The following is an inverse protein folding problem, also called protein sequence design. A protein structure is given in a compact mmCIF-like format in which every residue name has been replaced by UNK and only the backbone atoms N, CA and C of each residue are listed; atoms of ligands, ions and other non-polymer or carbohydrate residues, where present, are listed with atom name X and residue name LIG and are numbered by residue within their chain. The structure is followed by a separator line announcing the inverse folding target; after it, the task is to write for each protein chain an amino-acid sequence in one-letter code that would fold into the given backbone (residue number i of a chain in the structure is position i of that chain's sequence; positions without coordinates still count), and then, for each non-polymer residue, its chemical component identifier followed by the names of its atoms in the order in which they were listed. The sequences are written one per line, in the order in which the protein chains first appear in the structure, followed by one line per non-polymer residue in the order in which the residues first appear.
data_IF_394141709609
#
_entry.id   IF_394141709609
#
_cell.length_a   1.000
_cell.length_b   1.000
_cell.length_c   1.000
_cell.angle_alpha   90.00
_cell.angle_beta   90.00
_cell.angle_gamma   90.00
#
_symmetry.space_group_name_H-M   'P 1'
#
loop_
_entity.id
_entity.type
_entity.pdbx_description
1 polymer ?
#
# COMPACT_ATOMS: atom_id res chain seq x y z
N UNK A 1 9.09 -21.29 -3.35
CA UNK A 1 9.10 -19.56 -2.81
C UNK A 1 8.26 -18.97 -3.87
N UNK A 2 7.37 -18.13 -3.66
CA UNK A 2 6.18 -17.47 -4.18
C UNK A 2 6.50 -15.90 -3.97
N UNK A 3 6.46 -14.84 -4.98
CA UNK A 3 6.54 -13.51 -4.81
C UNK A 3 5.42 -13.42 -5.36
N UNK A 4 4.49 -12.73 -4.54
CA UNK A 4 2.84 -12.20 -4.93
C UNK A 4 3.04 -10.89 -4.72
N UNK A 5 1.53 -9.80 -5.51
CA UNK A 5 1.74 -9.05 -5.53
C UNK A 5 0.47 -8.36 -5.68
N UNK A 6 0.06 -7.35 -5.01
CA UNK A 6 -1.46 -6.56 -5.12
C UNK A 6 -1.80 -4.67 -5.14
N UNK A 7 -2.41 -4.28 -5.92
CA UNK A 7 -2.51 -3.11 -5.77
C UNK A 7 -4.12 -2.59 -6.16
N UNK A 8 -3.89 -1.75 -5.13
CA UNK A 8 -5.05 -0.74 -4.43
C UNK A 8 -5.22 0.82 -5.04
N UNK A 9 -6.59 0.90 -5.61
CA UNK A 9 -6.66 2.42 -6.21
C UNK A 9 -7.65 2.78 -4.79
N UNK A 10 -6.74 3.92 -4.39
CA UNK A 10 -7.53 4.45 -2.88
C UNK A 10 -7.85 6.18 -3.73
N UNK A 11 -9.33 6.38 -3.13
CA UNK A 11 -9.85 7.48 -2.94
C UNK A 11 -9.75 8.00 -1.43
N UNK A 12 -9.31 9.40 -1.84
CA UNK A 12 -8.81 9.90 0.05
C UNK A 12 -9.57 11.70 -0.30
N UNK A 13 -11.09 10.92 0.26
CA UNK A 13 -11.87 12.19 0.62
C UNK A 13 -11.54 13.06 1.81
N UNK A 14 -11.51 14.32 1.31
CA UNK A 14 -10.81 15.03 2.57
C UNK A 14 -9.67 15.72 2.51
N UNK A 15 -8.31 15.00 2.11
CA UNK A 15 -7.33 15.43 1.69
C UNK A 15 -7.36 16.86 1.17
N UNK A 16 -6.64 17.34 1.02
CA UNK A 16 -7.02 18.91 0.17
C UNK A 16 -5.44 19.45 -0.49
N UNK A 17 -4.41 18.57 0.05
CA UNK A 17 -2.87 19.30 -0.89
C UNK A 17 -2.31 17.75 -0.61
N UNK A 18 -1.09 17.98 -1.85
CA UNK A 18 -0.08 17.19 -2.18
C UNK A 18 0.57 17.03 -0.40
N UNK A 19 0.71 18.03 0.27
CA UNK A 19 1.30 17.58 1.73
C UNK A 19 0.74 16.82 2.31
N UNK A 20 -0.75 16.83 2.71
CA UNK A 20 -1.38 16.22 3.27
C UNK A 20 -1.68 14.20 2.97
N UNK A 21 -1.77 14.58 1.31
CA UNK A 21 -1.77 13.03 1.38
C UNK A 21 -0.08 12.22 1.43
N UNK A 22 0.42 12.90 1.27
CA UNK A 22 1.83 12.14 1.79
C UNK A 22 1.75 11.94 2.70
N UNK A 23 1.46 12.32 4.38
CA UNK A 23 1.78 12.75 5.13
C UNK A 23 0.57 11.15 5.97
N UNK A 24 -0.59 11.34 5.00
CA UNK A 24 -1.62 10.19 5.08
C UNK A 24 -1.20 8.71 4.60
N UNK A 25 -0.72 8.46 3.24
CA UNK A 25 -0.06 7.56 2.85
C UNK A 25 1.13 7.00 3.60
N UNK A 26 1.93 7.92 4.07
CA UNK A 26 2.89 7.52 4.85
C UNK A 26 2.66 7.03 6.28
N UNK A 27 1.96 7.11 6.72
CA UNK A 27 0.77 6.72 7.73
C UNK A 27 0.26 5.00 7.62
N UNK A 28 0.03 5.67 6.37
CA UNK A 28 -0.62 4.39 5.97
C UNK A 28 0.09 2.50 5.45
N UNK A 29 1.02 3.09 5.26
CA UNK A 29 2.47 2.48 5.13
C UNK A 29 2.68 1.56 5.76
N UNK A 30 3.17 2.87 6.30
CA UNK A 30 4.23 2.14 8.09
C UNK A 30 3.15 1.59 8.62
N UNK A 31 1.69 1.40 8.90
CA UNK A 31 0.97 0.41 9.64
C UNK A 31 1.04 -0.94 9.39
N UNK A 32 0.88 -0.92 7.77
CA UNK A 32 0.61 -1.76 7.05
C UNK A 32 1.76 -2.80 7.21
N UNK A 33 3.14 -1.92 7.01
CA UNK A 33 4.66 -2.80 7.30
C UNK A 33 4.48 -3.61 8.49
N UNK A 34 3.94 -2.54 9.71
CA UNK A 34 4.02 -2.77 11.18
C UNK A 34 3.23 -3.95 11.61
N UNK A 35 2.06 -4.38 10.27
CA UNK A 35 1.32 -5.63 10.76
C UNK A 35 1.11 -6.27 10.10
N UNK A 36 2.35 -6.41 8.82
CA UNK A 36 2.73 -7.55 8.19
C UNK A 36 4.23 -7.90 7.51
N UNK A 37 4.53 -8.60 7.13
CA UNK A 37 6.09 -8.77 6.66
C UNK A 37 5.64 -8.98 5.29
N UNK A 38 5.23 -7.29 4.45
CA UNK A 38 5.11 -7.19 3.14
C UNK A 38 6.20 -5.54 2.88
N UNK A 39 6.37 -5.62 1.70
CA UNK A 39 6.78 -4.54 0.87
C UNK A 39 5.42 -3.57 0.41
N UNK A 40 5.43 -2.56 0.91
CA UNK A 40 4.39 -1.44 0.38
C UNK A 40 4.69 -0.19 -0.45
N UNK A 41 4.43 0.33 -1.44
CA UNK A 41 4.96 1.48 -2.06
C UNK A 41 3.58 2.46 -2.87
N UNK A 42 3.79 3.57 -2.89
CA UNK A 42 3.32 4.23 -3.72
C UNK A 42 3.53 4.33 -5.25
N UNK A 43 2.66 3.90 -6.36
CA UNK A 43 2.97 3.76 -7.60
C UNK A 43 2.22 4.28 -8.82
N UNK A 44 1.15 5.48 -8.20
CA UNK A 44 0.24 5.61 -9.02
C UNK A 44 -0.09 7.33 -8.42
N UNK A 45 -0.83 8.08 -9.39
CA UNK A 45 -1.05 9.52 -8.80
C UNK A 45 -0.55 10.57 -7.97
N UNK A 46 1.06 10.23 -8.01
CA UNK A 46 1.53 10.88 -6.90
C UNK A 46 1.80 12.73 -6.64
N UNK A 47 1.12 13.43 -8.28
CA UNK A 47 0.33 14.69 -8.79
C UNK A 47 -0.93 14.88 -8.34
N UNK A 48 -1.36 14.21 -8.14
CA UNK A 48 -2.83 14.42 -7.62
C UNK A 48 -3.10 13.57 -6.11
N UNK A 49 -4.01 14.52 -5.10
CA UNK A 49 -4.02 14.52 -3.51
C UNK A 49 -5.35 13.54 -3.53
N UNK A 50 -5.90 13.40 -4.43
CA UNK A 50 -7.26 12.65 -4.24
C UNK A 50 -7.46 11.18 -4.52
N UNK A 51 -6.32 11.30 -5.24
CA UNK A 51 -6.27 9.51 -5.40
C UNK A 51 -4.36 9.31 -5.37
N UNK A 52 -4.64 7.56 -5.11
CA UNK A 52 -3.61 7.41 -4.90
C UNK A 52 -3.37 5.69 -5.16
N UNK A 53 -2.07 5.17 -6.12
CA UNK A 53 -2.21 3.52 -6.18
C UNK A 53 -1.09 3.08 -5.07
N UNK A 54 -1.47 2.03 -3.94
CA UNK A 54 -0.64 1.77 -3.34
C UNK A 54 -0.09 0.05 -4.02
N UNK A 55 0.74 -0.20 -4.12
CA UNK A 55 0.90 -1.90 -4.27
C UNK A 55 1.89 -2.28 -3.09
N UNK A 56 1.11 -3.52 -2.89
CA UNK A 56 1.58 -4.46 -1.55
C UNK A 56 2.51 -5.49 -2.21
N UNK A 57 3.66 -6.24 -2.08
CA UNK A 57 4.00 -7.71 -2.57
C UNK A 57 4.61 -8.00 -1.30
N UNK A 58 4.59 -9.37 -1.48
CA UNK A 58 5.53 -10.26 -0.16
C UNK A 58 6.04 -11.50 -0.87
N UNK A 59 6.75 -12.08 -0.13
CA UNK A 59 7.47 -13.83 -0.19
C UNK A 59 6.93 -14.48 0.40
N UNK A 60 6.70 -15.74 -0.47
CA UNK A 60 6.19 -16.74 0.73
C UNK A 60 6.52 -18.02 0.50
N UNK A 61 7.11 -19.09 1.52
CA UNK A 61 7.67 -20.38 0.66
C UNK A 61 6.52 -21.33 0.67
N UNK A 62 6.40 -22.61 0.08
CA UNK A 62 5.18 -23.18 0.12
C UNK A 62 5.56 -24.17 0.90
N UNK A 63 3.92 -23.55 1.57
CA UNK A 63 3.60 -24.12 3.18
C UNK A 63 2.91 -22.88 4.21
N UNK A 64 3.23 -21.80 4.16
CA UNK A 64 2.77 -20.38 4.21
C UNK A 64 1.36 -20.04 3.32
N UNK A 65 -0.37 -20.82 4.45
CA UNK A 65 -0.97 -20.36 2.82
C UNK A 65 -1.33 -18.54 2.89
N UNK A 66 -1.35 -18.61 1.82
CA UNK A 66 -1.36 -16.93 1.00
C UNK A 66 -2.43 -16.61 1.09
N UNK A 67 -4.15 -17.56 1.19
CA UNK A 67 -5.33 -17.04 0.93
C UNK A 67 -5.86 -17.17 2.31
N UNK A 68 -5.51 -15.69 3.18
CA UNK A 68 -6.17 -15.66 4.25
C UNK A 68 -6.68 -14.08 4.63
N UNK A 69 -6.60 -13.45 3.54
CA UNK A 69 -6.58 -11.49 3.40
C UNK A 69 -7.41 -11.10 2.19
#
# INVERSE_FOLDING_TARGET
MRLTSVMFELYLPGVSSLKEKRRTITSLKTRIRNRMNVSVAEVGYQETWQRSILAVAWIASDGEGIDRT
#
